data_IF_185859319615
#
_entry.id   IF_185859319615
#
_cell.length_a   1.000
_cell.length_b   1.000
_cell.length_c   1.000
_cell.angle_alpha   90.00
_cell.angle_beta   90.00
_cell.angle_gamma   90.00
#
_symmetry.space_group_name_H-M   'P 1'
#
loop_
_entity.id
_entity.type
_entity.pdbx_description
1 polymer ?
#
# COMPACT_ATOMS: atom_id res chain seq x y z
N UNK A 1 2.94 -1.66 10.03
CA UNK A 1 2.18 -2.22 11.38
C UNK A 1 0.65 -3.01 10.86
N UNK A 2 0.20 -1.91 9.93
CA UNK A 2 -1.18 -3.14 9.60
C UNK A 2 -1.13 -3.70 9.02
N UNK A 3 -0.15 -4.17 7.80
CA UNK A 3 0.21 -5.71 7.61
C UNK A 3 0.72 -6.60 8.73
N UNK A 4 1.70 -6.27 9.81
CA UNK A 4 2.44 -7.07 10.82
C UNK A 4 0.94 -7.61 11.47
N UNK A 5 0.32 -6.31 11.70
CA UNK A 5 -0.73 -7.14 13.03
C UNK A 5 -1.72 -8.05 12.34
N UNK A 6 -1.78 -8.15 10.92
CA UNK A 6 -3.05 -8.78 10.07
C UNK A 6 -2.17 -9.84 9.85
N UNK A 7 -0.73 -10.15 9.54
CA UNK A 7 0.24 -11.24 9.81
C UNK A 7 0.39 -12.29 11.25
N UNK A 8 0.29 -11.63 12.55
CA UNK A 8 -0.08 -11.77 13.44
C UNK A 8 -1.56 -12.68 13.98
N UNK A 9 -2.37 -12.14 13.50
CA UNK A 9 -3.96 -11.73 13.43
C UNK A 9 -3.74 -13.42 12.69
N UNK A 10 -3.96 -13.47 11.48
CA UNK A 10 -3.84 -15.17 10.60
C UNK A 10 -3.23 -15.82 10.64
N UNK A 11 -1.76 -15.82 10.89
CA UNK A 11 -1.19 -16.83 11.42
C UNK A 11 -0.85 -16.81 13.10
N UNK A 12 -1.89 -16.78 13.89
CA UNK A 12 -2.39 -16.78 15.17
C UNK A 12 -1.08 -17.01 16.02
N UNK A 13 0.17 -15.77 15.86
CA UNK A 13 1.24 -15.94 16.26
C UNK A 13 1.31 -14.28 16.71
N UNK A 14 2.18 -14.21 18.14
CA UNK A 14 2.32 -12.67 18.53
C UNK A 14 3.32 -12.60 17.97
N UNK A 15 3.41 -11.50 16.95
CA UNK A 15 4.47 -10.95 16.18
C UNK A 15 5.02 -9.58 16.32
N UNK A 16 3.79 -9.16 17.05
CA UNK A 16 4.11 -7.41 17.12
C UNK A 16 4.29 -7.18 19.23
N UNK A 17 4.77 -8.73 19.65
CA UNK A 17 5.13 -9.03 21.08
C UNK A 17 6.40 -8.94 21.33
N UNK A 18 7.25 -9.16 19.74
CA UNK A 18 8.80 -9.08 19.77
C UNK A 18 9.46 -7.91 20.20
N UNK A 19 10.47 -7.80 21.15
CA UNK A 19 11.15 -7.20 21.62
C UNK A 19 12.04 -6.22 21.06
N UNK A 20 12.99 -6.85 19.73
CA UNK A 20 13.68 -6.35 19.05
C UNK A 20 13.54 -7.26 17.61
N UNK A 21 14.79 -6.42 16.76
CA UNK A 21 14.29 -6.71 15.06
C UNK A 21 14.85 -8.30 14.96
N UNK A 22 15.86 -9.18 15.94
CA UNK A 22 15.78 -10.33 15.91
C UNK A 22 15.50 -11.60 16.59
N UNK A 23 14.58 -10.86 17.28
CA UNK A 23 13.08 -11.20 17.45
C UNK A 23 12.45 -11.61 16.66
N UNK A 24 12.35 -10.60 16.43
CA UNK A 24 11.07 -10.41 15.02
C UNK A 24 11.34 -10.67 13.96
N UNK A 25 12.42 -10.79 13.86
CA UNK A 25 12.81 -11.61 12.85
C UNK A 25 12.84 -13.28 12.48
N UNK A 26 13.41 -14.07 14.00
CA UNK A 26 13.19 -14.88 14.72
C UNK A 26 11.53 -15.71 14.46
N UNK A 27 11.05 -14.82 14.86
CA UNK A 27 9.38 -15.78 14.98
C UNK A 27 8.63 -15.35 13.71
N UNK A 28 9.14 -13.82 13.15
CA UNK A 28 8.55 -14.52 11.35
C UNK A 28 8.76 -15.67 10.97
N UNK A 29 10.32 -15.96 10.83
CA UNK A 29 10.70 -17.15 10.13
C UNK A 29 10.50 -18.09 10.05
N UNK A 30 10.16 -18.52 11.63
CA UNK A 30 9.90 -20.47 12.24
C UNK A 30 8.80 -20.41 12.42
N UNK A 31 7.96 -19.40 12.80
CA UNK A 31 6.57 -19.21 12.78
C UNK A 31 5.25 -18.84 12.35
N UNK A 32 5.14 -17.46 11.65
CA UNK A 32 4.52 -16.75 10.87
C UNK A 32 4.95 -17.27 9.29
N UNK A 33 5.91 -17.48 8.74
CA UNK A 33 6.19 -17.64 7.52
C UNK A 33 5.88 -19.26 7.56
N UNK A 34 6.02 -20.43 8.13
CA UNK A 34 5.27 -21.83 8.14
C UNK A 34 3.79 -21.72 8.28
N UNK A 35 3.19 -20.61 8.62
CA UNK A 35 1.75 -21.04 9.24
C UNK A 35 0.76 -20.38 7.92
N UNK A 36 1.81 -19.15 7.44
CA UNK A 36 0.98 -18.78 5.96
C UNK A 36 1.19 -19.59 5.34
N UNK A 37 2.58 -20.36 4.99
CA UNK A 37 2.07 -20.87 3.83
C UNK A 37 3.34 -19.41 2.25
N UNK A 38 3.42 -20.33 1.35
CA UNK A 38 4.63 -19.41 0.44
C UNK A 38 3.60 -18.74 -0.86
N UNK A 39 3.82 -17.54 -1.40
CA UNK A 39 2.79 -17.20 -2.53
C UNK A 39 2.95 -18.28 -3.82
N UNK A 40 1.96 -18.39 -4.25
CA UNK A 40 1.31 -20.10 -4.84
C UNK A 40 1.53 -21.31 -3.94
N UNK A 41 1.46 -21.62 -2.83
CA UNK A 41 1.41 -22.69 -1.75
C UNK A 41 1.19 -22.04 -0.20
N UNK A 42 -0.02 -20.70 -0.78
CA UNK A 42 -0.80 -20.55 0.87
C UNK A 42 -1.34 -21.68 1.27
N UNK A 43 -1.32 -21.66 2.68
CA UNK A 43 -1.92 -22.01 3.70
C UNK A 43 -3.33 -21.80 3.69
N UNK A 44 -4.69 -22.17 4.38
CA UNK A 44 -5.88 -21.58 4.65
C UNK A 44 -5.62 -20.09 5.54
N UNK A 45 -4.80 -20.15 6.14
CA UNK A 45 -4.03 -18.82 6.90
C UNK A 45 -3.53 -17.86 5.95
N UNK A 46 -2.86 -18.50 5.15
CA UNK A 46 -1.70 -17.79 4.04
C UNK A 46 -2.99 -16.94 3.15
N UNK A 47 -4.10 -17.38 2.92
CA UNK A 47 -5.00 -16.94 1.78
C UNK A 47 -5.78 -15.84 2.64
N UNK A 48 -6.04 -15.85 4.01
CA UNK A 48 -6.63 -14.76 4.77
C UNK A 48 -5.84 -13.52 4.74
N UNK A 49 -4.36 -13.81 5.12
CA UNK A 49 -3.87 -12.42 5.32
C UNK A 49 -3.28 -12.14 3.85
N UNK A 50 -3.47 -13.05 2.52
CA UNK A 50 -3.21 -12.19 1.50
C UNK A 50 -4.49 -11.45 0.97
N UNK A 51 -5.62 -11.92 1.15
CA UNK A 51 -6.24 -10.88 1.24
C UNK A 51 -6.66 -10.08 1.67
N UNK A 52 -6.28 -9.80 3.17
CA UNK A 52 -6.75 -8.55 3.92
C UNK A 52 -5.11 -7.65 3.23
N UNK A 53 -3.88 -7.67 2.59
CA UNK A 53 -2.98 -7.42 2.05
C UNK A 53 -3.58 -6.64 0.72
N UNK A 54 -4.52 -7.20 0.78
CA UNK A 54 -5.13 -6.89 -0.94
C UNK A 54 -5.93 -5.48 -0.71
N UNK A 55 -6.53 -5.85 -0.02
CA UNK A 55 -7.37 -4.54 0.39
C UNK A 55 -6.41 -3.23 1.44
N UNK A 56 -5.72 -3.75 2.42
CA UNK A 56 -4.84 -2.70 2.28
C UNK A 56 -3.60 -1.96 1.72
N UNK A 57 -3.52 -2.49 0.05
CA UNK A 57 -2.50 -2.21 -0.81
C UNK A 57 -3.85 -1.27 -2.08
N UNK A 58 -5.19 -1.27 -1.73
CA UNK A 58 -5.94 -0.50 -2.33
C UNK A 58 -7.04 -1.25 -3.28
N UNK A 59 -7.56 -2.47 -2.48
CA UNK A 59 -8.25 -3.46 -3.05
C UNK A 59 -7.97 -3.92 -4.55
N UNK A 60 -9.06 -4.78 -5.17
CA UNK A 60 -9.00 -5.17 -6.35
C UNK A 60 -8.88 -4.76 -7.71
N UNK A 61 -7.49 -4.14 -7.56
CA UNK A 61 -6.92 -3.74 -8.67
C UNK A 61 -5.89 -4.76 -9.70
N UNK A 62 -6.27 -4.65 -10.94
CA UNK A 62 -5.21 -5.57 -11.72
C UNK A 62 -3.82 -5.01 -11.28
N UNK A 63 -2.97 -6.39 -11.26
CA UNK A 63 -1.65 -6.21 -10.90
C UNK A 63 -1.33 -5.85 -9.23
N UNK A 64 -2.58 -6.33 -8.56
CA UNK A 64 -1.83 -6.33 -6.79
C UNK A 64 -1.11 -7.75 -6.55
N UNK A 65 -1.61 -8.66 -7.42
CA UNK A 65 -0.51 -9.92 -7.39
C UNK A 65 0.88 -9.94 -8.02
N UNK A 66 0.68 -8.91 -8.76
CA UNK A 66 2.12 -8.79 -9.45
C UNK A 66 3.50 -8.60 -8.78
N UNK A 67 3.60 -8.03 -7.99
CA UNK A 67 4.96 -7.59 -6.54
C UNK A 67 4.81 -8.54 -5.95
N UNK A 68 3.64 -9.36 -5.91
CA UNK A 68 3.90 -10.57 -4.61
C UNK A 68 4.26 -11.57 -5.25
N UNK A 69 3.90 -11.90 -6.58
CA UNK A 69 4.62 -13.40 -7.49
C UNK A 69 5.80 -12.59 -7.59
N UNK A 70 6.30 -11.48 -8.16
CA UNK A 70 7.75 -11.20 -9.07
C UNK A 70 8.91 -11.39 -7.89
N UNK A 71 8.35 -10.52 -6.67
CA UNK A 71 9.66 -10.46 -5.62
C UNK A 71 9.58 -11.55 -4.74
N UNK A 72 9.22 -12.24 -4.82
CA UNK A 72 8.54 -12.89 -3.66
C UNK A 72 8.76 -12.24 -2.05
N UNK A 73 7.87 -11.24 -2.40
CA UNK A 73 7.85 -9.45 -1.22
C UNK A 73 6.68 -9.80 -0.78
N UNK A 74 5.93 -10.13 -0.87
CA UNK A 74 5.13 -10.07 0.33
C UNK A 74 5.63 -10.45 1.57
N UNK A 75 6.62 -11.47 1.51
CA UNK A 75 7.04 -12.01 2.30
C UNK A 75 8.12 -11.49 3.14
N UNK A 76 9.11 -11.41 1.99
CA UNK A 76 10.45 -10.46 2.49
C UNK A 76 10.58 -9.37 3.00
N UNK A 77 9.93 -8.37 2.00
CA UNK A 77 9.68 -6.69 2.41
C UNK A 77 8.59 -6.32 3.33
N UNK A 78 7.27 -7.34 3.19
CA UNK A 78 6.29 -6.46 4.43
C UNK A 78 6.26 -6.85 5.54
N UNK A 79 7.14 -8.08 5.80
CA UNK A 79 7.64 -8.71 6.89
C UNK A 79 9.25 -8.41 7.57
N UNK A 80 9.94 -8.37 6.75
CA UNK A 80 11.25 -8.28 7.14
C UNK A 80 12.07 -6.95 7.35
N UNK A 81 11.20 -6.09 6.94
CA UNK A 81 11.32 -4.07 6.96
C UNK A 81 10.67 -3.69 8.27
N UNK A 82 9.90 -4.42 8.73
CA UNK A 82 8.67 -3.84 9.84
C UNK A 82 8.69 -4.27 11.54
N UNK A 83 9.93 -4.37 11.92
CA UNK A 83 9.82 -5.10 13.28
C UNK A 83 9.64 -3.16 13.42
N UNK A 84 8.44 -3.27 14.10
CA UNK A 84 8.08 -1.53 14.81
C UNK A 84 8.07 -2.07 16.24
N UNK A 85 8.62 -1.27 17.24
CA UNK A 85 8.07 -1.96 18.77
C UNK A 85 6.28 -1.35 18.84
N UNK A 86 6.34 -2.26 19.88
CA UNK A 86 4.64 -2.34 20.57
C UNK A 86 4.21 -0.92 21.16
N UNK A 87 5.26 -0.60 21.88
CA UNK A 87 5.27 0.93 22.47
C UNK A 87 6.49 2.02 21.82
N UNK A 88 5.08 2.90 21.43
CA UNK A 88 5.74 4.23 20.83
C UNK A 88 6.35 5.15 21.15
N UNK A 89 6.21 5.33 22.74
CA UNK A 89 6.30 5.93 23.25
C UNK A 89 7.58 6.07 23.01
N UNK A 90 8.41 5.62 23.79
CA UNK A 90 9.98 5.25 24.02
C UNK A 90 10.59 4.85 22.28
N UNK A 91 9.53 4.95 21.22
CA UNK A 91 10.26 5.43 19.71
C UNK A 91 11.22 6.28 19.52
N UNK A 92 12.53 6.27 18.98
CA UNK A 92 13.12 6.93 19.14
C UNK A 92 12.93 7.70 17.58
N UNK A 93 12.11 7.41 16.69
CA UNK A 93 11.68 7.64 15.17
C UNK A 93 10.57 8.74 15.61
N UNK A 94 10.64 10.29 15.60
CA UNK A 94 9.70 10.62 15.94
C UNK A 94 8.50 10.17 14.17
N UNK A 95 8.40 10.09 13.00
CA UNK A 95 7.71 9.98 12.36
C UNK A 95 7.07 8.43 12.59
N UNK A 96 7.61 7.30 13.22
CA UNK A 96 7.42 6.05 13.93
C UNK A 96 6.02 6.33 14.97
N UNK A 97 6.54 6.97 16.19
CA UNK A 97 5.74 7.90 17.30
C UNK A 97 4.22 8.15 16.69
N UNK A 98 4.03 8.78 15.85
CA UNK A 98 2.55 9.07 15.28
C UNK A 98 2.00 7.82 14.33
N UNK A 99 2.65 6.67 13.93
CA UNK A 99 2.20 6.07 13.22
C UNK A 99 0.37 5.24 14.23
N UNK A 100 -0.27 4.94 13.58
CA UNK A 100 -1.57 4.63 14.19
C UNK A 100 -2.30 3.41 12.93
N UNK A 101 -2.43 2.27 12.87
CA UNK A 101 -3.74 1.33 12.77
C UNK A 101 -5.75 1.80 13.38
N UNK A 102 -5.44 2.50 14.00
CA UNK A 102 -7.01 2.49 15.07
C UNK A 102 -7.67 2.90 14.05
N UNK A 103 -7.67 3.96 13.29
CA UNK A 103 -8.36 4.13 12.17
C UNK A 103 -8.63 3.05 11.06
N UNK A 104 -8.11 2.51 10.80
CA UNK A 104 -8.09 1.39 9.80
C UNK A 104 -9.30 0.32 9.67
N UNK A 105 -10.26 0.11 9.01
CA UNK A 105 -10.78 -0.95 8.77
C UNK A 105 -10.48 -2.29 7.63
N UNK A 106 -9.95 -2.72 8.27
CA UNK A 106 -9.67 -4.13 7.46
C UNK A 106 -10.62 -5.13 6.75
N UNK A 107 -9.99 -5.38 5.25
CA UNK A 107 -11.21 -6.20 4.53
C UNK A 107 -10.53 -7.53 4.16
N UNK A 108 -11.25 -8.66 3.89
CA UNK A 108 -11.51 -10.00 4.00
C UNK A 108 -12.23 -10.10 2.75
N UNK A 109 -11.96 -11.08 1.55
CA UNK A 109 -12.94 -12.05 0.84
C UNK A 109 -13.78 -13.13 1.26
N UNK A 110 -15.26 -12.81 1.41
CA UNK A 110 -15.59 -13.88 1.52
C UNK A 110 -15.48 -15.48 1.62
N UNK A 111 -15.94 -15.93 2.34
CA UNK A 111 -15.91 -17.68 2.38
C UNK A 111 -13.99 -18.00 2.91
N UNK A 112 -13.24 -16.85 3.36
CA UNK A 112 -12.27 -17.43 3.79
C UNK A 112 -11.75 -18.09 5.02
N UNK A 113 -13.18 -18.51 6.09
CA UNK A 113 -12.92 -19.13 7.31
C UNK A 113 -12.80 -17.77 8.39
N UNK A 114 -12.97 -16.53 8.12
CA UNK A 114 -12.90 -15.39 8.72
C UNK A 114 -13.65 -14.62 8.19
N UNK A 115 -14.20 -13.38 9.11
CA UNK A 115 -15.61 -12.75 8.60
C UNK A 115 -14.55 -11.23 9.12
N UNK A 116 -15.14 -10.01 8.22
CA UNK A 116 -15.06 -8.81 8.38
C UNK A 116 -15.10 -8.29 9.56
N UNK A 117 -15.92 -8.50 10.03
CA UNK A 117 -16.32 -7.92 12.19
C UNK A 117 -15.48 -8.84 12.84
N UNK A 118 -15.03 -10.19 12.85
CA UNK A 118 -13.95 -11.12 13.41
C UNK A 118 -12.52 -10.27 13.40
N UNK A 119 -12.40 -10.40 12.31
CA UNK A 119 -11.38 -9.54 11.91
C UNK A 119 -11.02 -8.33 12.65
N UNK A 120 -11.79 -7.31 12.55
CA UNK A 120 -11.50 -6.16 13.26
C UNK A 120 -12.06 -5.99 14.37
N UNK A 121 -12.66 -6.76 14.88
CA UNK A 121 -12.85 -7.34 16.61
C UNK A 121 -11.34 -7.84 17.31
N UNK A 122 -10.52 -8.24 16.34
CA UNK A 122 -9.34 -9.30 16.60
C UNK A 122 -7.87 -8.86 16.65
N UNK A 123 -7.83 -8.04 15.51
CA UNK A 123 -7.11 -7.56 15.08
C UNK A 123 -6.88 -6.45 16.08
N UNK A 124 -5.20 -6.25 15.97
CA UNK A 124 -4.31 -5.72 17.49
C UNK A 124 -4.18 -4.01 16.89
N UNK A 125 -4.73 -3.22 17.52
CA UNK A 125 -4.59 -1.72 17.25
C UNK A 125 -3.34 -0.96 18.00
N UNK A 126 -2.61 -0.84 16.60
CA UNK A 126 -1.35 0.21 17.28
C UNK A 126 -1.93 1.79 17.17
N UNK A 127 -1.51 2.31 18.49
CA UNK A 127 -2.31 3.88 18.93
C UNK A 127 -0.83 4.29 18.78
N UNK A 128 -0.82 6.15 18.54
CA UNK A 128 0.67 6.85 18.23
C UNK A 128 0.85 6.95 19.53
N UNK A 129 2.06 7.44 20.17
CA UNK A 129 2.44 7.90 20.93
C UNK A 129 1.79 9.33 21.54
N UNK A 130 2.10 9.53 23.16
CA UNK A 130 1.24 10.61 23.33
C UNK A 130 1.74 11.93 22.61
N UNK A 131 0.98 13.19 22.24
CA UNK A 131 0.91 13.70 21.24
C UNK A 131 1.89 13.83 20.02
N UNK A 132 2.17 12.81 19.47
CA UNK A 132 3.07 12.15 18.51
C UNK A 132 2.50 12.54 16.79
N UNK A 133 1.29 13.79 17.22
CA UNK A 133 0.75 14.05 15.89
C UNK A 133 0.52 15.46 15.84
N UNK A 134 0.95 15.94 17.01
CA UNK A 134 0.88 17.56 17.53
C UNK A 134 2.09 18.21 17.11
N UNK A 135 2.31 19.37 16.41
CA UNK A 135 3.48 19.91 15.78
C UNK A 135 3.91 20.47 16.74
N UNK A 136 3.67 20.55 17.75
CA UNK A 136 4.65 20.94 19.19
C UNK A 136 5.65 20.24 19.61
N UNK A 137 5.15 18.51 19.56
CA UNK A 137 5.37 17.68 20.14
C UNK A 137 6.51 16.66 19.25
N UNK A 138 6.57 16.78 17.88
CA UNK A 138 6.67 16.05 16.91
C UNK A 138 7.01 17.13 15.75
N UNK A 139 7.35 18.11 15.70
CA UNK A 139 8.11 19.05 14.44
C UNK A 139 8.00 18.40 13.07
N UNK A 140 8.29 17.00 13.03
CA UNK A 140 8.33 16.28 11.57
C UNK A 140 6.92 15.61 11.14
N UNK A 141 6.21 16.00 11.57
CA UNK A 141 4.83 15.07 11.71
C UNK A 141 3.86 16.44 11.27
N UNK A 142 3.64 16.47 9.70
CA UNK A 142 2.44 17.28 8.95
C UNK A 142 1.46 16.28 8.86
N UNK A 143 0.37 16.83 9.23
CA UNK A 143 -1.29 16.50 8.81
C UNK A 143 -1.48 16.39 7.15
N UNK A 144 -1.68 15.86 6.24
CA UNK A 144 -2.04 15.72 5.15
C UNK A 144 -3.58 16.11 4.92
N UNK A 145 -3.57 17.43 4.84
CA UNK A 145 -5.53 17.84 4.80
C UNK A 145 -5.68 17.77 3.63
N UNK A 146 -5.26 17.59 2.53
CA UNK A 146 -5.80 17.62 1.25
C UNK A 146 -6.22 18.99 0.83
N UNK A 147 -5.93 20.39 1.81
CA UNK A 147 -6.11 21.39 1.28
C UNK A 147 -4.84 21.85 0.08
N UNK A 148 -5.09 21.87 -0.82
CA UNK A 148 -4.43 22.33 -2.42
C UNK A 148 -4.38 23.42 -2.49
N UNK A 149 -3.35 24.14 -2.69
CA UNK A 149 -3.99 25.66 -2.87
C UNK A 149 -2.83 25.95 -4.28
N UNK A 150 -2.40 24.95 -4.84
CA UNK A 150 -1.29 24.76 -5.91
C UNK A 150 -2.02 23.47 -6.53
N UNK A 151 -1.43 23.46 -8.26
CA UNK A 151 -1.88 22.06 -8.79
C UNK A 151 -0.34 21.08 -8.27
N UNK A 152 -1.17 19.99 -8.56
CA UNK A 152 -0.55 19.14 -8.03
C UNK A 152 -0.55 17.23 -9.01
N UNK A 153 0.50 17.45 -9.28
CA UNK A 153 0.28 15.70 -10.44
C UNK A 153 1.18 14.67 -9.21
N UNK A 154 0.68 13.57 -9.27
CA UNK A 154 0.92 12.45 -8.63
C UNK A 154 1.71 11.60 -9.88
N UNK A 155 2.20 10.37 -9.68
CA UNK A 155 3.19 9.70 -10.36
C UNK A 155 3.28 8.48 -9.22
N UNK A 156 2.44 7.05 -9.34
CA UNK A 156 2.49 5.76 -8.49
C UNK A 156 1.98 4.57 -9.60
N UNK A 157 2.73 3.30 -8.93
CA UNK A 157 2.89 2.05 -9.52
C UNK A 157 1.31 1.47 -9.05
N UNK A 158 1.06 0.63 -8.94
CA UNK A 158 0.07 -0.19 -8.78
C UNK A 158 0.38 -1.35 -7.68
N UNK A 159 1.37 -1.69 -7.86
CA UNK A 159 1.84 -2.51 -7.04
C UNK A 159 3.22 -2.28 -6.54
N UNK A 160 2.90 -0.87 -5.90
CA UNK A 160 4.09 -0.56 -4.92
C UNK A 160 3.76 -0.92 -3.54
N UNK A 161 4.66 -2.02 -2.80
CA UNK A 161 4.16 -2.32 -1.48
C UNK A 161 4.81 -1.74 -0.96
N UNK A 162 5.53 -0.79 -0.83
CA UNK A 162 5.84 0.36 0.53
C UNK A 162 4.95 1.11 0.43
N UNK A 163 4.82 1.67 -0.48
CA UNK A 163 3.72 3.43 -0.47
C UNK A 163 2.55 2.74 -0.90
N UNK A 164 1.06 2.12 -0.83
CA UNK A 164 0.60 1.34 -1.36
C UNK A 164 -0.80 2.31 -1.85
N UNK A 165 -0.87 1.68 -3.28
CA UNK A 165 -1.86 3.00 -3.96
C UNK A 165 -3.33 3.18 -2.80
N UNK A 166 -3.53 2.76 -1.74
CA UNK A 166 -4.03 3.38 -0.95
C UNK A 166 -4.17 4.19 -0.39
N UNK A 167 -3.05 4.76 -0.34
CA UNK A 167 -2.11 6.54 -0.31
C UNK A 167 -3.17 7.23 -0.69
N UNK A 168 -2.70 7.37 -2.05
CA UNK A 168 -2.98 7.99 -3.39
C UNK A 168 -5.03 8.05 -2.97
N UNK A 169 -5.46 7.05 -2.95
CA UNK A 169 -7.32 6.72 -2.84
C UNK A 169 -7.55 7.59 -1.67
N UNK A 170 -6.65 7.51 -0.33
CA UNK A 170 -6.63 7.99 0.58
C UNK A 170 -6.61 9.64 0.35
N UNK A 171 -5.77 10.03 -0.29
CA UNK A 171 -5.49 11.45 -0.49
C UNK A 171 -6.27 12.27 -1.51
N UNK A 172 -6.69 11.30 -2.27
CA UNK A 172 -7.87 11.86 -3.18
C UNK A 172 -9.25 12.32 -2.30
N UNK A 173 -9.24 11.17 -1.37
CA UNK A 173 -10.65 11.54 -0.46
C UNK A 173 -10.47 12.61 0.51
N UNK A 174 -9.47 12.93 1.10
CA UNK A 174 -9.28 14.29 1.56
C UNK A 174 -9.40 15.30 0.51
N UNK A 175 -8.53 15.65 -0.82
CA UNK A 175 -9.07 16.88 -1.17
C UNK A 175 -10.42 17.26 -1.62
N UNK A 176 -10.89 15.80 -1.77
CA UNK A 176 -12.93 16.02 -2.13
C UNK A 176 -13.23 16.74 -0.70
N UNK A 177 -12.76 15.91 0.43
CA UNK A 177 -13.65 16.49 1.56
C UNK A 177 -13.12 18.05 2.13
N UNK A 178 -11.61 18.58 1.05
CA UNK A 178 -11.39 19.81 1.58
C UNK A 178 -11.81 20.79 0.13
N UNK A 179 -12.62 20.60 -0.95
CA UNK A 179 -12.90 21.17 -1.91
C UNK A 179 -11.88 21.46 -2.88
N UNK A 180 -10.52 20.51 -2.69
CA UNK A 180 -9.58 20.89 -3.64
C UNK A 180 -9.04 19.97 -4.52
N UNK A 181 -10.01 18.97 -4.79
CA UNK A 181 -9.51 17.92 -5.88
C UNK A 181 -9.25 18.18 -7.13
N UNK A 182 -10.03 19.60 -7.55
CA UNK A 182 -9.91 19.96 -8.87
C UNK A 182 -8.30 20.36 -8.90
N UNK A 183 -7.75 20.65 -7.93
CA UNK A 183 -5.87 20.73 -7.99
C UNK A 183 -5.00 19.35 -7.85
N UNK A 184 -5.84 18.38 -8.30
CA UNK A 184 -5.12 17.02 -7.90
C UNK A 184 -5.03 16.41 -9.40
N UNK A 185 -4.10 15.66 -9.57
CA UNK A 185 -3.87 14.91 -10.87
C UNK A 185 -2.87 13.75 -10.39
N UNK A 186 -3.67 12.41 -10.89
CA UNK A 186 -2.82 11.24 -10.13
C UNK A 186 -2.78 10.40 -11.35
N UNK A 187 -1.79 9.86 -11.39
CA UNK A 187 -1.34 9.14 -12.90
C UNK A 187 -0.68 7.77 -12.25
N UNK A 188 -1.34 6.55 -12.76
CA UNK A 188 -1.13 5.44 -12.01
C UNK A 188 -0.55 4.67 -13.12
N UNK A 189 0.90 3.80 -12.90
CA UNK A 189 1.26 3.31 -13.70
C UNK A 189 1.17 1.73 -13.35
N UNK A 190 0.80 0.31 -14.21
CA UNK A 190 0.73 -0.82 -13.94
C UNK A 190 2.19 -1.40 -13.28
N UNK A 191 2.54 -1.74 -12.66
CA UNK A 191 4.16 -2.11 -12.57
C UNK A 191 4.11 -2.82 -10.72
N UNK A 192 5.42 -3.60 -10.62
CA UNK A 192 5.62 -4.11 -9.13
C UNK A 192 6.70 -3.36 -8.26
N UNK A 193 7.15 -2.20 -8.78
CA UNK A 193 8.21 -1.24 -8.37
C UNK A 193 7.86 -0.38 -7.58
N UNK A 194 8.97 0.64 -6.87
CA UNK A 194 8.00 1.27 -5.84
C UNK A 194 9.49 2.39 -6.78
N UNK A 195 8.93 3.68 -6.96
CA UNK A 195 9.44 5.04 -7.83
C UNK A 195 10.05 4.45 -9.61
N UNK A 196 9.27 2.77 -9.97
CA UNK A 196 10.20 2.20 -10.85
C UNK A 196 9.98 2.89 -12.29
N UNK A 197 9.70 4.56 -12.60
CA UNK A 197 9.48 5.44 -13.38
C UNK A 197 10.80 5.78 -14.41
N UNK A 198 10.69 5.45 -15.67
CA UNK A 198 11.70 6.09 -16.73
C UNK A 198 11.74 7.57 -16.85
N UNK A 199 12.85 7.99 -17.53
CA UNK A 199 12.95 9.34 -17.58
C UNK A 199 11.73 9.79 -18.19
N UNK A 200 11.58 9.95 -19.24
CA UNK A 200 10.72 10.14 -20.31
C UNK A 200 9.31 10.17 -19.71
N UNK A 201 8.97 9.02 -18.77
CA UNK A 201 7.28 9.32 -18.05
C UNK A 201 7.32 10.55 -16.86
N UNK A 202 8.84 10.44 -16.39
CA UNK A 202 9.03 11.65 -15.62
C UNK A 202 8.83 12.88 -15.92
N UNK A 203 9.69 13.48 -16.84
CA UNK A 203 9.67 14.31 -18.04
C UNK A 203 8.40 14.67 -18.22
N UNK A 204 7.60 13.98 -19.37
CA UNK A 204 6.12 13.99 -19.37
C UNK A 204 5.21 14.43 -18.46
N UNK A 205 5.32 13.97 -17.65
CA UNK A 205 4.32 14.62 -16.14
C UNK A 205 4.51 15.99 -15.56
N UNK A 206 6.47 16.36 -15.72
CA UNK A 206 6.66 17.59 -14.99
C UNK A 206 6.24 18.36 -16.17
N UNK A 207 6.35 18.61 -17.42
CA UNK A 207 5.96 19.47 -18.37
C UNK A 207 4.14 19.73 -18.45
N UNK A 208 3.39 18.11 -18.76
CA UNK A 208 2.39 18.58 -18.46
C UNK A 208 2.29 19.52 -17.07
N UNK A 209 2.72 19.05 -15.82
CA UNK A 209 2.17 20.41 -14.86
C UNK A 209 2.94 21.20 -15.19
N UNK A 210 3.77 21.66 -15.69
CA UNK A 210 4.09 23.01 -16.09
C UNK A 210 3.36 23.76 -17.00
N UNK A 211 2.61 23.04 -18.07
CA UNK A 211 1.81 23.37 -18.91
C UNK A 211 0.67 23.54 -18.40
N UNK A 212 0.13 23.32 -17.03
CA UNK A 212 -0.84 23.40 -16.09
C UNK A 212 -0.79 24.80 -15.38
N UNK A 213 0.63 24.60 -14.44
CA UNK A 213 0.23 25.86 -13.96
C UNK A 213 0.61 26.77 -15.14
N UNK A 214 1.33 27.32 -15.90
CA UNK A 214 1.53 28.03 -16.64
C UNK A 214 0.16 28.38 -17.78
N UNK A 215 -0.58 27.69 -18.36
CA UNK A 215 -1.59 28.06 -19.40
C UNK A 215 -2.93 27.22 -18.72
N UNK A 216 -3.17 26.75 -17.56
CA UNK A 216 -4.25 26.35 -17.26
C UNK A 216 -5.07 25.36 -18.01
N UNK A 217 -3.69 24.31 -18.66
CA UNK A 217 -4.43 22.77 -19.13
C UNK A 217 -4.40 22.02 -18.00
N UNK A 218 -4.96 21.57 -17.47
CA UNK A 218 -4.99 20.59 -16.63
C UNK A 218 -5.01 19.00 -17.34
N UNK A 219 -3.73 18.13 -16.79
CA UNK A 219 -3.64 17.23 -17.95
C UNK A 219 -4.47 15.77 -17.03
N UNK A 220 -4.57 15.19 -18.07
CA UNK A 220 -5.03 13.79 -17.41
C UNK A 220 -4.57 12.87 -16.29
N UNK A 221 -5.50 11.94 -15.49
CA UNK A 221 -5.04 11.28 -14.64
C UNK A 221 -6.11 10.09 -14.64
N UNK A 222 -5.91 9.44 -13.68
CA UNK A 222 -6.78 8.17 -13.51
C UNK A 222 -7.68 8.36 -12.09
N UNK A 223 -9.11 7.75 -12.26
CA UNK A 223 -9.99 7.82 -11.17
C UNK A 223 -9.57 6.77 -10.28
N UNK A 224 -8.60 6.82 -9.27
CA UNK A 224 -8.18 5.60 -8.11
C UNK A 224 -8.99 5.45 -7.45
N UNK A 225 -10.53 5.84 -6.92
CA UNK A 225 -11.52 5.77 -6.46
C UNK A 225 -12.71 5.15 -7.32
N UNK A 226 -12.35 4.78 -8.60
CA UNK A 226 -13.45 4.17 -9.37
C UNK A 226 -13.85 2.78 -9.11
N UNK A 227 -15.26 2.62 -8.92
CA UNK A 227 -15.33 0.91 -8.03
C UNK A 227 -14.58 -0.39 -8.90
N UNK A 228 -14.24 -0.24 -9.91
CA UNK A 228 -14.05 -1.32 -10.75
C UNK A 228 -12.09 -0.42 -11.36
N UNK A 229 -11.38 -1.23 -10.58
CA UNK A 229 -9.84 -0.85 -11.02
C UNK A 229 -9.17 -2.07 -11.55
N UNK A 230 -9.75 -3.00 -12.00
CA UNK A 230 -8.91 -3.80 -12.94
C UNK A 230 -8.52 -3.21 -14.17
N UNK A 231 -8.89 -1.69 -14.57
CA UNK A 231 -7.77 -1.33 -16.04
C UNK A 231 -7.18 -0.25 -15.74
N UNK A 232 -7.03 0.15 -14.03
CA UNK A 232 -6.58 1.75 -13.89
C UNK A 232 -5.17 1.10 -14.18
N UNK A 233 -4.07 2.43 -14.42
CA UNK A 233 -2.75 2.28 -15.08
C UNK A 233 -2.59 2.29 -16.61
N UNK A 234 -3.48 1.50 -17.09
CA UNK A 234 -3.33 1.14 -18.76
C UNK A 234 -2.90 2.54 -19.21
N UNK A 235 -3.67 3.12 -18.93
CA UNK A 235 -3.09 4.51 -20.19
C UNK A 235 -1.98 5.01 -19.82
N UNK A 236 -1.11 5.05 -18.39
CA UNK A 236 0.16 5.31 -18.35
C UNK A 236 1.38 4.37 -18.10
N UNK A 237 1.17 3.27 -19.30
CA UNK A 237 2.24 2.14 -18.89
C UNK A 237 2.10 1.42 -20.40
N UNK A 238 3.11 1.92 -21.18
CA UNK A 238 3.21 2.13 -22.07
C UNK A 238 3.58 0.32 -22.86
N UNK A 239 4.58 -0.53 -21.92
CA UNK A 239 4.82 -1.80 -21.62
C UNK A 239 4.01 -2.83 -20.44
N UNK A 240 3.21 -3.54 -20.97
CA UNK A 240 3.09 -4.24 -19.13
C UNK A 240 3.82 -5.24 -18.80
N UNK A 241 4.07 -5.29 -17.97
CA UNK A 241 5.00 -6.68 -17.43
C UNK A 241 4.56 -7.69 -17.82
N UNK A 242 5.14 -8.82 -18.11
CA UNK A 242 4.76 -9.99 -19.25
C UNK A 242 3.63 -10.99 -18.07
N UNK A 243 3.80 -11.37 -16.61
CA UNK A 243 2.68 -11.62 -16.02
C UNK A 243 1.62 -10.58 -15.57
N UNK A 244 1.35 -9.57 -16.42
CA UNK A 244 0.20 -8.47 -15.99
C UNK A 244 -0.87 -9.39 -16.93
N UNK A 245 -2.46 -9.37 -15.80
CA UNK A 245 -3.10 -10.11 -16.63
C UNK A 245 -4.14 -9.81 -17.95
N UNK A 246 -3.73 -7.71 -18.03
CA UNK A 246 -4.06 -7.63 -19.56
C UNK A 246 -2.33 -7.63 -20.80
N UNK A 247 -1.62 -8.39 -20.12
CA UNK A 247 -0.58 -8.29 -21.20
C UNK A 247 -0.48 -9.00 -22.50
N UNK A 248 -0.18 -9.18 -23.21
CA UNK A 248 -0.22 -10.16 -24.83
C UNK A 248 0.31 -11.25 -24.22
N UNK A 249 -1.16 -12.37 -24.17
CA UNK A 249 -0.26 -13.64 -24.31
C UNK A 249 0.82 -13.72 -25.46
N UNK A 250 1.89 -13.99 -24.93
CA UNK A 250 2.96 -14.61 -25.84
C UNK A 250 2.39 -15.69 -26.81
N UNK A 251 2.27 -15.97 -27.81
CA UNK A 251 1.93 -17.07 -28.45
C UNK A 251 3.00 -18.36 -28.46
N UNK A 252 2.89 -19.16 -28.37
CA UNK A 252 3.49 -20.02 -28.23
C UNK A 252 3.69 -20.96 -29.40
N UNK A 253 5.05 -20.32 -30.32
CA UNK A 253 5.43 -20.61 -30.94
C UNK A 253 6.22 -22.02 -30.69
N UNK A 254 5.40 -22.81 -31.15
CA UNK A 254 5.48 -24.14 -31.37
C UNK A 254 7.28 -24.33 -31.80
N UNK A 255 8.33 -24.85 -31.28
CA UNK A 255 9.45 -25.24 -31.50
C UNK A 255 8.77 -26.53 -31.61
#
# INVERSE_FOLDING_TARGET
MAYTAAAELTAGVPLLDAPDKEAFARVLNERVVPALGMPGAYTARGRQFDSVVKYLMGADQAGNDLPLRLQGLKRRYLLNMMHRPRDLENEPNPGLRAASTVHIRYRIDPGLGLTEDELNARVRRVRPAKDARSASANPVYAERTGRLTVPLLTLHETGDAWVPLSLEQSYLRRTIAAGTSHLLVQRVMRGPGHCGFDGETRERAFDDLVAWIERGVRPQGEDVLAPDLSRVGLRWTPVLHPEDPLAPRRSSSSQ
#
